data_IF_292325035207
#
_entry.id   IF_292325035207
#
_cell.length_a   1.000
_cell.length_b   1.000
_cell.length_c   1.000
_cell.angle_alpha   90.00
_cell.angle_beta   90.00
_cell.angle_gamma   90.00
#
_symmetry.space_group_name_H-M   'P 1'
#
loop_
_entity.id
_entity.type
_entity.pdbx_description
1 polymer ?
#
# COMPACT_ATOMS: atom_id res chain seq x y z
N UNK A 1 14.29 -37.67 4.27
CA UNK A 1 13.21 -36.67 4.60
C UNK A 1 12.00 -36.35 3.54
N UNK A 2 10.84 -36.62 4.13
CA UNK A 2 9.61 -36.66 2.58
C UNK A 2 9.74 -34.85 2.22
N UNK A 3 9.92 -34.71 0.69
CA UNK A 3 10.27 -33.70 0.36
C UNK A 3 8.94 -32.92 0.07
N UNK A 4 7.82 -32.53 1.13
CA UNK A 4 6.84 -32.00 0.50
C UNK A 4 6.79 -30.40 1.20
N UNK A 5 6.13 -29.54 0.72
CA UNK A 5 6.35 -28.48 0.65
C UNK A 5 5.36 -28.11 1.47
N UNK A 6 5.71 -26.80 2.49
CA UNK A 6 4.85 -27.18 3.98
C UNK A 6 4.10 -25.62 3.04
N UNK A 7 2.53 -25.29 2.96
CA UNK A 7 1.87 -24.50 2.86
C UNK A 7 0.95 -24.25 4.26
N UNK A 8 1.35 -22.69 4.41
CA UNK A 8 0.14 -22.12 5.53
C UNK A 8 -1.44 -22.46 5.33
N UNK A 9 -2.29 -22.84 6.25
CA UNK A 9 -3.38 -23.42 6.67
C UNK A 9 -4.43 -21.78 6.57
N UNK A 10 -5.81 -21.96 5.97
CA UNK A 10 -6.23 -20.53 6.36
C UNK A 10 -6.48 -20.42 8.13
N UNK A 11 -6.11 -19.24 8.13
CA UNK A 11 -6.20 -18.72 9.90
C UNK A 11 -4.83 -18.96 10.40
N UNK A 12 -4.00 -19.61 10.19
CA UNK A 12 -3.16 -19.79 11.38
C UNK A 12 -2.12 -18.54 11.20
N UNK A 13 -1.96 -18.00 10.51
CA UNK A 13 -1.63 -16.33 10.31
C UNK A 13 -1.63 -15.49 11.23
N UNK A 14 -0.65 -15.20 12.52
CA UNK A 14 -1.06 -14.00 13.31
C UNK A 14 -0.29 -12.25 12.57
N UNK A 15 -1.81 -11.74 12.18
CA UNK A 15 -1.00 -10.84 11.22
C UNK A 15 -0.23 -9.37 12.36
N UNK A 16 0.83 -8.92 11.87
CA UNK A 16 1.03 -7.93 12.81
C UNK A 16 1.06 -6.62 12.24
N UNK A 17 1.24 -5.75 13.55
CA UNK A 17 0.86 -4.39 13.23
C UNK A 17 2.12 -3.39 12.79
N UNK A 18 1.97 -2.79 11.28
CA UNK A 18 3.57 -2.17 11.28
C UNK A 18 3.34 -0.89 10.81
N UNK A 19 3.94 -0.07 11.39
CA UNK A 19 3.96 1.92 11.10
C UNK A 19 4.99 1.85 10.36
N UNK A 20 4.89 3.01 8.62
CA UNK A 20 5.76 3.18 8.11
C UNK A 20 5.81 4.67 7.71
N UNK A 21 6.69 5.36 8.36
CA UNK A 21 6.86 6.42 7.64
C UNK A 21 7.08 7.06 6.34
N UNK A 22 6.23 8.04 5.90
CA UNK A 22 6.22 8.37 4.45
C UNK A 22 7.30 10.03 3.94
N UNK A 23 7.40 10.19 4.91
CA UNK A 23 8.30 11.59 4.92
C UNK A 23 9.41 11.79 4.42
N UNK A 24 9.72 12.26 3.00
CA UNK A 24 10.71 12.66 2.18
C UNK A 24 11.30 10.84 1.36
N UNK A 25 10.58 10.22 1.35
CA UNK A 25 10.39 8.76 0.76
C UNK A 25 10.13 8.92 -0.43
N UNK A 26 10.84 8.14 -1.44
CA UNK A 26 10.35 8.12 -3.26
C UNK A 26 8.78 7.38 -3.14
N UNK A 27 7.93 7.64 -3.58
CA UNK A 27 6.63 7.42 -3.83
C UNK A 27 6.80 5.84 -4.21
N UNK A 28 7.14 5.36 -5.46
CA UNK A 28 7.71 4.50 -5.93
C UNK A 28 8.12 3.08 -4.87
N UNK A 29 9.23 3.73 -3.98
CA UNK A 29 10.09 2.65 -3.02
C UNK A 29 9.27 2.24 -2.12
N UNK A 30 8.47 3.26 -1.55
CA UNK A 30 7.30 3.06 -0.77
C UNK A 30 6.66 2.29 -1.21
N UNK A 31 5.47 2.38 -2.11
CA UNK A 31 4.37 1.51 -2.36
C UNK A 31 5.27 0.12 -2.30
N UNK A 32 6.02 0.01 -3.40
CA UNK A 32 6.67 -1.45 -3.04
C UNK A 32 7.11 -2.55 -1.90
N UNK A 33 8.05 -1.38 -0.88
CA UNK A 33 8.30 -1.99 0.49
C UNK A 33 6.84 -2.35 1.14
N UNK A 34 5.82 -1.46 1.31
CA UNK A 34 4.63 -2.04 1.49
C UNK A 34 3.67 -2.57 0.76
N UNK A 35 3.84 -3.09 -0.35
CA UNK A 35 2.90 -4.34 -1.20
C UNK A 35 3.79 -5.50 -0.93
N UNK A 36 5.19 -5.53 -0.97
CA UNK A 36 5.88 -6.58 0.28
C UNK A 36 5.63 -7.17 1.29
N UNK A 37 5.08 -6.49 2.29
CA UNK A 37 4.38 -6.57 3.69
C UNK A 37 3.49 -7.05 3.18
N UNK A 38 2.25 -6.36 2.98
CA UNK A 38 0.90 -6.85 2.68
C UNK A 38 0.27 -7.94 1.83
N UNK A 39 1.63 -8.61 1.11
CA UNK A 39 1.82 -9.85 0.52
C UNK A 39 2.50 -10.84 1.33
N UNK A 40 2.24 -10.39 2.59
CA UNK A 40 3.27 -11.37 3.35
C UNK A 40 4.69 -11.92 2.95
N UNK A 41 5.40 -11.30 1.61
CA UNK A 41 6.93 -12.01 1.10
C UNK A 41 7.91 -11.54 2.10
N UNK A 42 7.85 -10.96 2.66
CA UNK A 42 8.46 -11.23 3.94
C UNK A 42 8.97 -12.10 5.06
N UNK A 43 7.70 -12.78 4.71
CA UNK A 43 7.79 -14.19 6.28
C UNK A 43 8.34 -15.63 5.40
N UNK A 44 8.58 -16.03 6.04
CA UNK A 44 9.53 -17.23 5.11
C UNK A 44 8.02 -18.28 4.67
N UNK A 45 7.17 -18.44 5.70
CA UNK A 45 5.74 -18.64 5.59
C UNK A 45 5.00 -18.59 4.19
N UNK A 46 5.20 -17.62 3.57
CA UNK A 46 4.81 -16.92 2.67
C UNK A 46 3.60 -18.60 1.76
N UNK A 47 2.53 -17.85 1.37
CA UNK A 47 1.83 -18.94 0.20
C UNK A 47 0.98 -18.04 -0.51
N UNK A 48 1.11 -18.44 -1.47
CA UNK A 48 0.33 -17.19 -2.76
C UNK A 48 -1.20 -17.33 -2.79
N UNK A 49 -1.92 -18.26 -2.40
CA UNK A 49 -3.16 -18.79 -2.60
C UNK A 49 -3.67 -17.82 -0.69
N UNK A 50 -2.66 -18.57 0.27
CA UNK A 50 -3.09 -18.16 1.57
C UNK A 50 -3.27 -16.43 2.10
N UNK A 51 -3.97 -15.93 2.90
CA UNK A 51 -3.53 -14.45 3.61
C UNK A 51 -2.75 -14.62 4.90
N UNK A 52 -1.47 -13.93 4.37
CA UNK A 52 -0.40 -13.93 5.08
C UNK A 52 0.40 -12.81 5.24
N UNK A 53 -0.57 -12.12 5.22
CA UNK A 53 -0.17 -10.33 4.99
C UNK A 53 -0.38 -9.50 6.49
N UNK A 54 0.69 -8.62 6.40
CA UNK A 54 0.78 -7.96 7.92
C UNK A 54 -0.02 -6.28 7.81
N UNK A 55 -0.77 -6.07 8.56
CA UNK A 55 -0.96 -4.60 8.57
C UNK A 55 -0.20 -3.66 9.01
N UNK A 56 -0.12 -2.76 7.70
CA UNK A 56 0.51 -1.52 7.36
C UNK A 56 -0.34 0.46 7.43
N UNK A 57 0.41 0.49 8.26
CA UNK A 57 0.00 1.87 8.83
C UNK A 57 1.14 3.08 8.31
N UNK A 58 0.79 3.95 7.17
CA UNK A 58 1.45 4.65 6.51
C UNK A 58 1.12 5.86 7.35
N UNK A 59 1.92 6.77 7.72
CA UNK A 59 1.89 7.93 8.60
C UNK A 59 2.57 9.34 7.19
N UNK A 60 2.34 10.38 7.36
CA UNK A 60 3.19 11.43 6.97
C UNK A 60 2.96 11.92 5.28
N UNK A 61 1.93 10.76 5.29
CA UNK A 61 1.18 10.39 3.45
C UNK A 61 1.14 11.86 2.56
N UNK A 62 1.41 12.78 2.72
CA UNK A 62 1.08 14.00 2.22
C UNK A 62 3.03 14.65 1.99
N UNK A 63 4.07 14.32 3.28
CA UNK A 63 4.91 14.54 2.81
C UNK A 63 6.06 13.60 1.72
N UNK A 64 5.38 12.73 1.03
CA UNK A 64 5.92 11.90 0.57
C UNK A 64 6.70 12.53 -0.66
N UNK A 65 8.00 11.72 -1.14
CA UNK A 65 8.97 12.49 -2.25
C UNK A 65 8.28 11.89 -3.86
N UNK A 66 7.92 12.99 -4.82
CA UNK A 66 8.02 12.61 -6.12
C UNK A 66 9.17 13.80 -6.91
N UNK A 67 9.95 12.65 -7.09
CA UNK A 67 11.06 12.61 -7.47
C UNK A 67 11.10 13.61 -9.16
N UNK A 68 11.49 14.33 -9.32
CA UNK A 68 12.56 15.23 -10.69
C UNK A 68 10.89 15.88 -11.05
N UNK A 69 10.19 15.66 -12.16
CA UNK A 69 9.33 16.81 -12.68
C UNK A 69 8.02 15.93 -12.97
N UNK A 70 7.64 14.62 -11.88
CA UNK A 70 7.30 13.83 -12.28
C UNK A 70 5.98 14.69 -11.08
N UNK A 71 6.13 15.45 -10.25
CA UNK A 71 4.65 16.57 -9.78
C UNK A 71 3.72 16.88 -11.16
N UNK A 72 4.18 17.25 -11.70
CA UNK A 72 4.24 18.30 -13.11
C UNK A 72 3.43 17.24 -14.50
N UNK A 73 4.65 16.39 -14.91
CA UNK A 73 4.24 15.22 -15.99
C UNK A 73 3.24 14.30 -15.69
N UNK A 74 3.34 13.86 -14.45
CA UNK A 74 2.39 12.53 -14.11
C UNK A 74 1.07 12.64 -14.04
N UNK A 75 0.29 12.53 -14.88
CA UNK A 75 -1.18 12.67 -15.04
C UNK A 75 -1.86 11.76 -14.24
N UNK A 76 -2.58 11.31 -13.48
CA UNK A 76 -3.69 10.46 -13.24
C UNK A 76 -5.10 10.70 -14.09
N UNK A 77 -5.49 10.20 -14.63
CA UNK A 77 -6.20 9.74 -15.84
C UNK A 77 -7.33 9.00 -14.92
N UNK A 78 -8.33 9.49 -15.64
CA UNK A 78 -9.81 8.91 -15.08
C UNK A 78 -10.81 9.12 -15.97
N UNK A 79 -11.68 8.13 -16.44
CA UNK A 79 -13.09 7.83 -17.10
C UNK A 79 -14.09 8.12 -16.45
N UNK A 80 -15.28 8.75 -17.33
CA UNK A 80 -16.40 8.62 -16.33
C UNK A 80 -17.49 7.48 -16.91
N UNK A 81 -17.36 6.77 -18.24
CA UNK A 81 -17.58 5.73 -19.03
C UNK A 81 -18.20 6.84 -20.11
N UNK A 82 -19.04 8.44 -20.24
CA UNK A 82 -19.37 8.99 -20.80
C UNK A 82 -18.44 9.43 -22.05
N UNK A 83 -18.99 9.83 -22.91
CA UNK A 83 -17.69 10.74 -24.40
C UNK A 83 -17.93 12.16 -23.77
N UNK A 84 -16.21 12.58 -24.16
CA UNK A 84 -15.63 13.22 -23.36
C UNK A 84 -15.66 13.40 -21.75
N UNK A 85 -16.07 12.33 -21.11
CA UNK A 85 -15.77 12.11 -19.41
C UNK A 85 -14.43 11.79 -19.58
N UNK A 86 -13.33 12.19 -19.99
CA UNK A 86 -11.56 11.96 -19.71
C UNK A 86 -11.50 12.76 -19.20
N UNK A 87 -11.00 12.87 -17.30
CA UNK A 87 -10.41 13.64 -17.06
C UNK A 87 -8.74 13.27 -16.28
N UNK A 88 -8.31 14.45 -16.31
CA UNK A 88 -6.13 14.77 -16.23
C UNK A 88 -6.00 14.87 -14.87
N UNK A 89 -5.68 14.50 -14.23
CA UNK A 89 -5.36 14.97 -12.64
C UNK A 89 -4.04 14.89 -12.27
N UNK A 90 -3.07 16.16 -12.67
CA UNK A 90 -1.59 16.04 -12.41
C UNK A 90 -1.21 15.65 -10.93
N UNK A 91 -0.39 14.97 -10.08
CA UNK A 91 0.02 14.15 -9.47
C UNK A 91 0.64 15.49 -8.00
N UNK A 92 1.31 16.51 -8.38
CA UNK A 92 0.91 17.67 -7.70
C UNK A 92 -0.14 17.96 -6.71
N UNK A 93 -1.40 18.02 -7.91
CA UNK A 93 -2.74 18.19 -6.90
C UNK A 93 -2.87 17.39 -6.21
N UNK A 94 -2.91 16.13 -6.62
CA UNK A 94 -3.53 14.93 -5.85
C UNK A 94 -2.46 14.46 -4.81
N UNK A 95 -1.43 15.18 -4.68
CA UNK A 95 -0.15 15.28 -3.34
C UNK A 95 -0.80 16.52 -2.22
N UNK A 96 -1.53 17.49 -2.91
CA UNK A 96 -1.88 18.55 -2.19
C UNK A 96 -3.11 18.62 -1.57
N UNK A 97 -4.45 18.06 -2.51
CA UNK A 97 -5.98 17.68 -2.15
C UNK A 97 -6.20 16.21 -1.85
N UNK A 98 -5.32 15.09 -1.67
CA UNK A 98 -5.80 14.04 -1.55
C UNK A 98 -4.28 13.20 -1.54
N UNK A 99 -3.34 13.44 -0.82
CA UNK A 99 -2.61 12.55 -0.62
C UNK A 99 -2.29 11.01 -0.16
N UNK A 100 -4.06 10.67 0.86
CA UNK A 100 -3.96 9.43 1.14
C UNK A 100 -4.02 8.81 -0.23
N UNK A 101 -4.76 9.03 -0.93
CA UNK A 101 -5.12 8.70 -2.18
C UNK A 101 -3.98 8.19 -3.21
N UNK A 102 -3.53 9.51 -3.22
CA UNK A 102 -2.01 9.17 -4.29
C UNK A 102 -1.03 8.02 -3.44
N UNK A 103 -1.15 8.00 -2.70
CA UNK A 103 -0.45 6.24 -1.96
C UNK A 103 -1.47 5.26 -2.04
N UNK A 104 -2.70 5.42 -1.44
CA UNK A 104 -3.21 4.30 -1.86
C UNK A 104 -3.30 3.80 -3.32
N UNK A 105 -3.44 4.28 -4.20
CA UNK A 105 -3.56 4.25 -5.85
C UNK A 105 -2.24 3.68 -5.86
N UNK A 106 -1.21 4.27 -5.64
CA UNK A 106 0.81 3.57 -5.83
C UNK A 106 0.69 2.20 -5.57
N UNK A 107 0.33 1.79 -4.25
CA UNK A 107 0.16 0.34 -3.18
C UNK A 107 -1.02 -0.24 -4.22
N UNK A 108 -2.03 -0.11 -4.55
CA UNK A 108 -2.66 -0.70 -5.05
C UNK A 108 -2.57 -1.31 -6.73
N UNK A 109 -2.19 -0.70 -7.03
CA UNK A 109 -1.22 -1.15 -8.38
C UNK A 109 0.09 -1.87 -8.70
N UNK A 110 0.72 -2.24 -7.27
CA UNK A 110 1.50 -2.85 -6.84
C UNK A 110 1.06 -4.64 -6.32
N UNK A 111 0.06 -4.39 -6.00
CA UNK A 111 -0.89 -6.04 -5.39
C UNK A 111 -1.42 -6.45 -6.49
N UNK A 112 -1.65 -8.22 -6.60
CA UNK A 112 -2.44 -8.41 -7.51
C UNK A 112 -3.92 -8.16 -7.66
N UNK A 113 -4.23 -8.19 -8.96
CA UNK A 113 -5.53 -7.85 -9.51
C UNK A 113 -6.61 -9.12 -9.27
N UNK A 114 -6.32 -9.58 -7.99
CA UNK A 114 -7.43 -10.58 -7.62
C UNK A 114 -8.02 -10.14 -6.42
N UNK A 115 -9.57 -11.02 -5.97
CA UNK A 115 -10.07 -10.86 -4.92
C UNK A 115 -9.03 -11.00 -3.73
N UNK A 116 -8.42 -11.61 -3.21
CA UNK A 116 -7.26 -11.56 -2.43
C UNK A 116 -6.18 -10.59 -1.75
N UNK A 117 -5.91 -9.83 -2.98
CA UNK A 117 -5.40 -8.48 -3.39
C UNK A 117 -6.55 -7.63 -3.44
N UNK A 118 -7.76 -7.56 -3.46
CA UNK A 118 -8.30 -6.21 -2.47
C UNK A 118 -8.38 -6.43 -0.92
N UNK A 119 -8.55 -7.74 -0.51
CA UNK A 119 -8.48 -7.89 0.54
C UNK A 119 -7.03 -7.47 1.41
N UNK A 120 -6.26 -7.94 0.79
CA UNK A 120 -4.70 -7.09 1.39
C UNK A 120 -4.41 -5.65 1.40
N UNK A 121 -5.45 -5.24 0.51
CA UNK A 121 -5.64 -3.84 0.16
C UNK A 121 -6.23 -2.79 1.44
N UNK A 122 -7.26 -3.75 2.20
CA UNK A 122 -7.92 -3.85 3.17
C UNK A 122 -7.27 -3.11 4.31
N UNK A 123 -6.21 -3.60 4.47
CA UNK A 123 -4.89 -4.15 6.09
C UNK A 123 -4.06 -2.91 5.61
N UNK A 124 -4.08 -2.21 4.45
CA UNK A 124 -3.48 -1.12 4.42
C UNK A 124 -4.33 0.44 4.96
N UNK A 125 -3.82 1.12 6.16
CA UNK A 125 -4.15 2.32 6.81
C UNK A 125 -3.20 3.34 6.14
N UNK A 126 -3.85 4.44 5.77
CA UNK A 126 -3.34 5.83 5.40
C UNK A 126 -3.26 6.98 6.16
N UNK A 127 -2.83 7.58 6.54
CA UNK A 127 -2.83 8.83 7.54
C UNK A 127 -2.44 10.21 6.70
N UNK A 128 -2.76 11.32 6.35
CA UNK A 128 -1.77 12.52 6.27
C UNK A 128 -1.04 13.14 6.77
N UNK A 129 -1.00 12.97 8.81
CA UNK A 129 -0.69 13.55 9.16
C UNK A 129 0.47 12.59 10.08
N UNK A 130 1.17 12.75 10.96
CA UNK A 130 2.17 11.75 11.98
C UNK A 130 1.47 11.03 12.38
N UNK A 131 0.32 11.26 12.88
CA UNK A 131 -0.51 10.47 14.16
C UNK A 131 -1.43 9.09 13.62
N UNK A 132 -1.91 8.34 14.49
CA UNK A 132 -2.92 7.05 14.20
C UNK A 132 -3.81 6.61 15.07
N UNK A 133 -4.83 6.24 14.81
CA UNK A 133 -5.96 5.65 16.05
C UNK A 133 -5.19 4.48 16.37
N UNK A 134 -4.75 3.81 15.87
CA UNK A 134 -3.97 1.97 15.97
C UNK A 134 -3.39 2.06 17.00
N UNK A 135 -3.24 3.07 18.27
CA UNK A 135 -1.78 2.92 19.25
C UNK A 135 -2.53 1.35 19.96
N UNK A 136 -3.45 1.15 20.19
CA UNK A 136 -3.65 -0.21 20.84
C UNK A 136 -3.26 -1.11 20.39
N UNK A 137 -2.82 -1.35 18.88
CA UNK A 137 -2.93 -2.64 18.39
C UNK A 137 -1.09 -2.93 18.39
N UNK A 138 -0.45 -1.86 19.60
CA UNK A 138 1.09 -2.06 19.57
C UNK A 138 2.38 -1.58 18.11
N UNK A 139 1.40 -1.38 16.66
CA UNK A 139 2.56 -1.26 15.65
C UNK A 139 3.96 -1.01 16.13
N UNK A 140 4.68 -2.52 15.33
CA UNK A 140 5.92 -2.12 15.04
C UNK A 140 6.54 -1.35 14.02
N UNK A 141 7.72 -0.52 14.15
CA UNK A 141 8.36 0.23 13.31
C UNK A 141 9.29 -0.24 12.15
N UNK A 142 9.24 0.13 10.98
CA UNK A 142 9.40 -0.57 9.62
C UNK A 142 10.30 0.07 8.61
#
# INVERSE_FOLDING_TARGET
>A
MPRQTTFLKAGTHEPKWVVVDAANVPLGRLAARIATVLQGKHSPDWTPHAMSGDYVVVINAGQVALTGRKSEQKMRKTYSGHPGGLKHIPYGWMQEHRPIKLVEEAVRRMLPKTRLGRVMLSNLKVYEGAEHPHQAQQPVAL
#
